data_IF_508267679901
#
_entry.id   IF_508267679901
#
_cell.length_a   1.000
_cell.length_b   1.000
_cell.length_c   1.000
_cell.angle_alpha   90.00
_cell.angle_beta   90.00
_cell.angle_gamma   90.00
#
_symmetry.space_group_name_H-M   'P 1'
#
loop_
_entity.id
_entity.type
_entity.pdbx_description
1 polymer ?
#
# COMPACT_ATOMS: atom_id res chain seq x y z
N UNK A 1 -12.00 -36.39 13.12
CA UNK A 1 -12.48 -36.19 12.00
C UNK A 1 -11.88 -34.45 11.41
N UNK A 2 -12.25 -33.84 12.14
CA UNK A 2 -12.08 -32.42 12.11
C UNK A 2 -10.44 -32.07 12.27
N UNK A 3 -9.80 -32.82 13.21
CA UNK A 3 -7.77 -32.23 12.93
C UNK A 3 -7.29 -33.10 11.65
N UNK A 4 -7.61 -34.18 11.32
CA UNK A 4 -7.04 -34.54 10.06
C UNK A 4 -7.34 -33.74 8.50
N UNK A 5 -8.35 -32.92 8.87
CA UNK A 5 -8.83 -32.45 7.81
C UNK A 5 -8.00 -30.90 7.77
N UNK A 6 -8.49 -30.50 9.19
CA UNK A 6 -6.82 -28.93 9.43
C UNK A 6 -5.58 -29.55 9.15
N UNK A 7 -5.40 -30.53 9.63
CA UNK A 7 -4.27 -31.10 8.76
C UNK A 7 -3.62 -31.00 7.47
N UNK A 8 -4.46 -31.69 7.01
CA UNK A 8 -4.38 -31.70 5.31
C UNK A 8 -4.69 -30.31 4.75
N UNK A 9 -5.25 -29.73 5.34
CA UNK A 9 -5.42 -28.31 4.67
C UNK A 9 -4.14 -27.44 5.12
N UNK A 10 -3.90 -27.58 6.42
CA UNK A 10 -2.54 -26.60 6.27
C UNK A 10 -0.82 -26.83 5.68
N UNK A 11 -1.35 -28.52 5.54
CA UNK A 11 -0.05 -29.05 4.14
C UNK A 11 -0.68 -28.58 3.06
N UNK A 12 -1.76 -28.77 2.67
CA UNK A 12 -1.80 -27.85 1.16
C UNK A 12 -1.68 -26.37 0.85
N UNK A 13 -1.64 -25.62 1.97
CA UNK A 13 -1.34 -23.99 2.41
C UNK A 13 0.01 -24.00 2.02
N UNK A 14 0.74 -24.99 3.09
CA UNK A 14 2.55 -24.76 2.96
C UNK A 14 2.60 -25.20 1.58
N UNK A 15 2.32 -26.00 0.97
CA UNK A 15 2.99 -26.21 -0.32
C UNK A 15 2.68 -25.39 -1.35
N UNK A 16 1.37 -25.03 -1.50
CA UNK A 16 1.31 -23.83 -2.16
C UNK A 16 2.45 -22.70 -1.84
N UNK A 17 2.45 -22.23 -0.80
CA UNK A 17 3.43 -21.25 -0.68
C UNK A 17 4.77 -21.26 -1.18
N UNK A 18 5.56 -22.85 -0.77
CA UNK A 18 6.73 -23.08 -1.33
C UNK A 18 6.68 -23.15 -2.64
N UNK A 19 5.56 -23.16 -3.59
CA UNK A 19 5.50 -23.14 -4.65
C UNK A 19 5.89 -21.56 -5.35
N UNK A 20 5.45 -20.65 -4.72
CA UNK A 20 5.66 -19.53 -5.20
C UNK A 20 6.95 -18.84 -4.15
N UNK A 21 7.72 -19.76 -3.49
CA UNK A 21 8.91 -19.11 -3.08
C UNK A 21 8.76 -18.44 -1.74
N UNK A 22 7.68 -18.71 -0.87
CA UNK A 22 8.00 -18.26 0.06
C UNK A 22 8.47 -19.47 1.25
N UNK A 23 8.89 -19.29 2.52
CA UNK A 23 9.18 -20.36 3.46
C UNK A 23 7.30 -21.38 3.67
N UNK A 24 7.36 -22.06 2.98
CA UNK A 24 6.29 -22.36 3.59
C UNK A 24 5.89 -23.50 4.97
N UNK A 25 7.19 -23.85 5.32
CA UNK A 25 7.61 -24.61 6.00
C UNK A 25 7.33 -23.73 7.73
N UNK A 26 8.17 -22.80 7.70
CA UNK A 26 8.45 -21.53 8.60
C UNK A 26 6.95 -20.57 8.71
N UNK A 27 6.38 -20.88 7.85
CA UNK A 27 5.43 -19.60 8.31
C UNK A 27 4.24 -20.08 9.33
N UNK A 28 4.06 -19.28 10.66
CA UNK A 28 3.13 -19.62 11.45
C UNK A 28 1.58 -19.39 10.99
N UNK A 29 1.22 -20.75 11.13
CA UNK A 29 -0.20 -21.10 11.07
C UNK A 29 -1.24 -21.42 12.55
N UNK A 30 -2.23 -20.63 12.44
CA UNK A 30 -2.82 -20.49 13.55
C UNK A 30 -4.22 -20.83 13.37
N UNK A 31 -4.83 -22.21 14.25
CA UNK A 31 -6.08 -22.63 13.76
C UNK A 31 -7.21 -22.42 14.77
N UNK A 32 -8.08 -20.85 14.05
CA UNK A 32 -9.17 -20.65 15.11
C UNK A 32 -10.31 -20.51 14.01
N UNK A 33 -11.46 -19.38 14.76
CA UNK A 33 -12.37 -18.82 14.59
C UNK A 33 -13.13 -17.03 14.51
N UNK A 34 -13.32 -16.57 13.43
CA UNK A 34 -13.06 -15.13 13.55
C UNK A 34 -14.46 -15.13 13.79
N UNK A 35 -15.37 -15.68 13.63
CA UNK A 35 -17.20 -15.73 14.17
C UNK A 35 -17.11 -15.67 15.06
N UNK A 36 -16.30 -17.16 15.90
CA UNK A 36 -16.50 -17.30 17.52
C UNK A 36 -15.68 -16.05 18.08
N UNK A 37 -14.60 -15.93 18.00
CA UNK A 37 -13.99 -14.73 18.79
C UNK A 37 -14.87 -13.55 18.56
N UNK A 38 -15.06 -12.92 17.64
CA UNK A 38 -16.61 -11.85 17.54
C UNK A 38 -17.67 -12.06 18.62
N UNK A 39 -18.33 -13.29 18.55
CA UNK A 39 -19.36 -13.86 19.60
C UNK A 39 -19.05 -13.97 21.21
N UNK A 40 -17.70 -13.40 21.57
CA UNK A 40 -17.14 -13.47 22.44
C UNK A 40 -16.89 -14.74 23.22
N UNK A 41 -16.75 -15.97 22.47
CA UNK A 41 -15.92 -17.41 22.71
C UNK A 41 -14.57 -17.53 23.10
N UNK A 42 -14.02 -17.00 24.75
CA UNK A 42 -12.81 -17.19 24.91
C UNK A 42 -11.83 -17.71 24.33
N UNK A 43 -12.10 -19.07 24.22
CA UNK A 43 -11.09 -20.13 23.42
C UNK A 43 -10.31 -19.49 21.92
N UNK A 44 -11.69 -18.24 21.33
CA UNK A 44 -11.27 -18.46 19.95
C UNK A 44 -11.15 -16.74 20.09
N UNK A 45 -10.77 -15.74 20.60
CA UNK A 45 -10.57 -14.71 21.43
C UNK A 45 -9.15 -15.23 21.38
N UNK A 46 -8.33 -16.00 22.52
CA UNK A 46 -7.25 -16.37 22.31
C UNK A 46 -6.33 -17.04 21.42
N UNK A 47 -7.10 -17.23 19.86
CA UNK A 47 -6.37 -17.23 18.77
C UNK A 47 -6.24 -16.32 18.10
N UNK A 48 -7.12 -15.31 18.37
CA UNK A 48 -6.95 -14.01 17.84
C UNK A 48 -5.39 -13.14 18.41
N UNK A 49 -5.39 -13.30 19.80
CA UNK A 49 -4.22 -12.93 20.18
C UNK A 49 -2.95 -13.76 19.63
N UNK A 50 -2.95 -14.75 19.96
CA UNK A 50 -1.90 -15.81 19.38
C UNK A 50 -1.57 -15.63 17.76
N UNK A 51 -2.49 -15.03 16.89
CA UNK A 51 -1.65 -14.66 15.60
C UNK A 51 -1.45 -13.13 15.66
N UNK A 52 -1.90 -12.59 17.06
CA UNK A 52 -1.11 -11.23 16.62
C UNK A 52 0.29 -11.24 17.25
N UNK A 53 0.77 -11.75 18.03
CA UNK A 53 1.92 -12.52 18.54
C UNK A 53 3.09 -13.38 17.64
N UNK A 54 2.51 -14.10 17.01
CA UNK A 54 2.92 -14.64 15.51
C UNK A 54 3.35 -12.65 14.55
N UNK A 55 2.99 -12.57 14.42
CA UNK A 55 2.53 -11.31 13.78
C UNK A 55 4.05 -10.24 14.10
N UNK A 56 3.91 -10.18 15.16
CA UNK A 56 4.63 -9.13 16.24
C UNK A 56 6.22 -10.14 15.97
N UNK A 57 6.29 -11.36 15.96
CA UNK A 57 7.63 -12.49 16.47
C UNK A 57 8.04 -12.73 14.91
N UNK A 58 7.12 -12.93 14.14
CA UNK A 58 7.54 -13.71 12.86
C UNK A 58 8.06 -12.58 11.64
N UNK A 59 7.37 -11.27 11.71
CA UNK A 59 7.19 -10.14 11.00
C UNK A 59 8.09 -9.14 11.21
N UNK A 60 9.42 -8.99 10.61
CA UNK A 60 10.30 -8.40 10.94
C UNK A 60 9.64 -6.69 10.84
N UNK A 61 9.89 -5.49 12.29
CA UNK A 61 9.88 -4.44 11.76
C UNK A 61 10.45 -3.61 10.32
N UNK A 62 9.98 -3.46 9.49
CA UNK A 62 10.56 -2.79 8.20
C UNK A 62 11.05 -1.32 8.20
N UNK A 63 12.31 -1.40 7.74
CA UNK A 63 13.09 -0.29 7.45
C UNK A 63 12.13 0.59 6.91
N UNK A 64 11.94 2.01 7.17
CA UNK A 64 11.51 2.76 6.68
C UNK A 64 12.24 3.97 6.33
N UNK A 65 12.25 4.22 4.83
CA UNK A 65 12.57 4.81 3.70
C UNK A 65 12.72 6.41 4.30
N UNK A 66 12.60 6.60 5.76
CA UNK A 66 12.51 8.30 6.16
C UNK A 66 13.54 8.99 5.45
N UNK A 67 14.55 8.92 5.23
CA UNK A 67 15.69 9.80 5.26
C UNK A 67 15.89 10.37 3.59
N UNK A 68 14.98 9.67 2.92
CA UNK A 68 14.59 9.95 1.05
C UNK A 68 14.00 11.35 1.31
N UNK A 69 13.97 12.02 -0.29
CA UNK A 69 12.64 13.04 -0.29
C UNK A 69 11.37 11.99 -0.43
N UNK A 70 10.64 13.14 0.26
CA UNK A 70 9.10 12.91 0.51
C UNK A 70 8.72 12.54 -0.46
N UNK A 71 7.86 11.35 -1.15
CA UNK A 71 6.97 10.23 -2.21
C UNK A 71 5.48 10.00 -1.27
N UNK A 72 4.54 10.82 -1.97
CA UNK A 72 3.15 9.59 -1.59
C UNK A 72 2.50 9.82 -2.36
N UNK A 73 2.24 8.73 -3.04
CA UNK A 73 1.24 8.24 -4.33
C UNK A 73 0.04 8.66 -3.92
N UNK A 74 -0.83 9.58 -5.04
CA UNK A 74 -2.45 9.91 -4.73
C UNK A 74 -3.44 8.48 -4.59
N UNK A 75 -3.74 8.34 -4.01
CA UNK A 75 -4.87 6.84 -3.88
C UNK A 75 -6.37 7.48 -4.04
N UNK A 76 -6.50 8.43 -3.34
CA UNK A 76 -7.79 8.69 -3.43
C UNK A 76 -7.97 10.48 -2.94
N UNK A 77 -8.61 11.54 -3.56
CA UNK A 77 -8.89 12.91 -3.52
C UNK A 77 -10.37 13.21 -3.03
N UNK A 78 -10.27 14.02 -1.89
CA UNK A 78 -11.56 14.10 -1.39
C UNK A 78 -11.48 16.03 -1.09
N UNK A 79 -13.05 16.67 -1.17
CA UNK A 79 -12.94 17.97 -0.94
C UNK A 79 -13.50 18.60 0.44
N UNK A 80 -12.90 18.79 1.76
CA UNK A 80 -13.61 18.87 2.70
C UNK A 80 -14.18 20.61 2.98
N UNK A 81 -15.57 20.69 2.65
CA UNK A 81 -16.24 21.76 2.94
C UNK A 81 -16.13 22.57 4.13
N UNK A 82 -15.02 24.01 3.41
CA UNK A 82 -14.32 24.81 4.69
C UNK A 82 -13.15 24.35 5.02
N UNK A 83 -12.53 23.44 4.93
CA UNK A 83 -11.19 23.45 4.86
C UNK A 83 -10.05 22.91 3.61
N UNK A 84 -10.61 22.62 2.54
CA UNK A 84 -9.68 22.52 1.44
C UNK A 84 -9.71 20.94 0.87
N UNK A 85 -9.06 20.93 -0.44
CA UNK A 85 -8.47 19.64 -0.90
C UNK A 85 -7.77 18.51 -0.37
N UNK A 86 -8.30 17.15 -0.13
CA UNK A 86 -6.86 16.29 0.97
C UNK A 86 -6.82 14.98 0.11
N UNK A 87 -5.79 14.72 -0.15
CA UNK A 87 -5.37 13.46 -1.04
C UNK A 87 -4.23 12.93 0.50
N UNK A 88 -5.05 11.14 -0.59
CA UNK A 88 -4.98 10.26 0.29
C UNK A 88 -4.13 9.25 0.20
N UNK A 89 -3.58 8.91 0.72
CA UNK A 89 -2.05 7.35 0.33
C UNK A 89 -1.16 7.07 0.97
N UNK A 90 -0.64 5.93 0.85
CA UNK A 90 0.54 5.61 1.57
C UNK A 90 1.87 6.90 1.52
N UNK A 91 2.74 7.05 2.44
CA UNK A 91 3.49 7.57 2.32
C UNK A 91 4.78 6.70 1.53
N UNK A 92 5.26 6.52 0.36
CA UNK A 92 6.04 5.66 -0.01
C UNK A 92 7.78 5.89 0.78
N UNK A 93 8.16 6.89 0.84
CA UNK A 93 9.67 7.28 0.83
C UNK A 93 9.39 8.52 1.98
N UNK A 94 10.18 9.29 2.73
CA UNK A 94 10.52 10.49 3.02
C UNK A 94 9.77 10.64 4.34
N UNK A 95 10.09 11.86 4.75
CA UNK A 95 8.93 12.51 5.46
C UNK A 95 8.16 13.66 4.99
N UNK A 96 7.30 13.93 5.51
CA UNK A 96 6.49 15.26 5.42
C UNK A 96 6.03 15.85 6.71
N UNK A 97 6.13 17.08 6.57
CA UNK A 97 5.70 18.10 7.91
C UNK A 97 4.67 18.65 7.86
N UNK A 98 3.75 19.38 8.75
CA UNK A 98 2.70 20.30 8.33
C UNK A 98 3.30 21.69 8.13
N UNK A 99 2.81 22.32 7.13
CA UNK A 99 3.36 23.66 6.50
C UNK A 99 5.06 23.40 5.35
N UNK A 100 4.69 22.13 5.39
CA UNK A 100 6.12 22.00 4.32
C UNK A 100 5.60 21.90 2.43
N UNK A 101 6.15 22.66 1.68
CA UNK A 101 6.02 22.78 -0.09
C UNK A 101 6.17 21.40 -0.69
N UNK A 102 5.40 20.86 -1.21
CA UNK A 102 4.92 19.57 -2.36
C UNK A 102 4.63 20.05 -3.51
N UNK A 103 5.47 18.98 -4.00
CA UNK A 103 5.23 19.31 -5.77
C UNK A 103 3.75 18.10 -6.09
N UNK A 104 3.13 18.81 -7.18
CA UNK A 104 1.84 17.36 -7.90
C UNK A 104 2.53 17.06 -8.96
N UNK A 105 2.83 15.82 -9.33
CA UNK A 105 3.74 15.33 -10.21
C UNK A 105 2.83 14.47 -10.71
N UNK A 106 2.91 14.49 -12.22
CA UNK A 106 1.99 13.62 -13.29
C UNK A 106 0.98 13.55 -13.88
N UNK A 107 1.12 12.67 -14.69
CA UNK A 107 -0.66 13.12 -15.76
C UNK A 107 -0.85 14.47 -16.21
N UNK A 108 -0.24 15.51 -15.56
CA UNK A 108 -0.73 17.02 -16.08
C UNK A 108 1.08 17.65 -15.43
N UNK A 109 1.01 19.13 -15.86
CA UNK A 109 1.98 20.20 -15.68
C UNK A 109 1.92 20.15 -14.20
N UNK A 110 3.18 19.87 -13.89
CA UNK A 110 3.43 19.94 -12.39
C UNK A 110 2.67 21.02 -11.52
N UNK A 111 2.15 20.94 -10.83
CA UNK A 111 2.24 22.15 -9.87
C UNK A 111 2.53 22.27 -8.39
N UNK A 112 2.53 23.43 -7.62
CA UNK A 112 3.10 23.75 -6.02
C UNK A 112 1.91 23.92 -5.47
N UNK A 113 2.03 23.45 -4.15
CA UNK A 113 1.07 23.56 -2.80
C UNK A 113 2.09 23.69 -1.50
N UNK A 114 1.49 23.94 -0.30
CA UNK A 114 1.86 23.40 0.62
C UNK A 114 0.70 22.58 1.40
N UNK A 115 1.28 21.79 2.17
CA UNK A 115 0.80 20.59 2.89
C UNK A 115 0.48 22.06 4.23
N UNK A 116 -0.65 21.55 4.32
CA UNK A 116 -1.69 22.45 5.82
C UNK A 116 -2.23 21.89 7.10
N UNK A 117 -1.93 20.32 6.44
CA UNK A 117 -2.74 19.43 7.58
C UNK A 117 -1.99 18.09 7.29
N UNK A 118 -2.30 17.11 8.15
CA UNK A 118 -1.31 15.50 8.02
C UNK A 118 -2.67 14.95 8.72
N UNK A 119 -3.30 13.95 8.16
CA UNK A 119 -4.37 13.39 9.45
C UNK A 119 -4.38 11.95 8.72
N UNK A 120 -4.26 11.04 10.08
CA UNK A 120 -4.13 9.45 9.80
C UNK A 120 -5.66 8.84 10.86
N UNK A 121 -6.65 8.45 10.47
CA UNK A 121 -7.90 8.16 10.97
C UNK A 121 -8.42 9.12 12.11
N UNK A 122 -9.16 10.13 11.39
CA UNK A 122 -9.24 11.44 12.08
C UNK A 122 -8.74 12.02 13.91
N UNK A 123 -7.43 11.88 13.50
CA UNK A 123 -6.16 12.26 14.37
C UNK A 123 -5.24 13.26 13.34
N UNK A 124 -5.26 14.15 13.79
CA UNK A 124 -4.01 15.34 13.42
C UNK A 124 -2.85 14.93 13.60
N UNK A 125 -1.85 15.08 12.98
CA UNK A 125 -0.43 14.72 13.00
C UNK A 125 0.47 16.07 12.50
N UNK A 126 1.29 16.39 13.15
CA UNK A 126 2.65 17.08 13.08
C UNK A 126 3.51 16.48 11.84
N UNK A 127 3.95 15.89 11.91
CA UNK A 127 4.36 15.02 10.69
C UNK A 127 3.23 13.62 10.24
N UNK A 128 4.15 13.03 9.00
CA UNK A 128 3.75 11.84 8.57
C UNK A 128 5.34 10.89 7.81
N UNK A 129 5.52 9.97 7.94
CA UNK A 129 6.81 9.25 7.61
C UNK A 129 6.12 7.78 6.67
N UNK A 130 7.94 7.27 6.01
CA UNK A 130 7.50 6.01 5.19
C UNK A 130 6.66 5.23 5.90
N UNK A 131 5.66 4.88 5.04
CA UNK A 131 4.70 3.55 5.56
C UNK A 131 3.51 4.22 6.14
N UNK A 132 3.15 5.66 6.50
CA UNK A 132 2.02 5.58 7.12
C UNK A 132 1.34 6.01 6.22
N UNK A 133 -0.60 5.87 6.40
CA UNK A 133 -1.31 6.05 5.51
C UNK A 133 -1.94 7.46 5.94
N UNK A 134 -2.35 8.39 5.07
CA UNK A 134 -2.35 9.38 5.73
C UNK A 134 -3.54 10.37 4.59
N UNK A 135 -3.82 10.98 5.00
CA UNK A 135 -4.93 12.40 4.17
C UNK A 135 -3.78 13.94 4.42
N UNK A 136 -2.99 14.35 3.85
CA UNK A 136 -2.44 15.42 3.03
C UNK A 136 -3.68 16.76 2.67
N UNK A 137 -3.67 17.68 3.69
CA UNK A 137 -4.10 18.64 3.36
C UNK A 137 -4.04 20.19 2.77
N UNK A 138 -4.27 20.41 1.10
CA UNK A 138 -3.25 21.16 0.32
C UNK A 138 -3.87 22.40 -0.08
N UNK A 139 -3.32 23.30 0.38
CA UNK A 139 -3.73 24.54 0.41
C UNK A 139 -3.68 24.83 -0.80
N UNK A 140 -5.07 25.93 -1.25
CA UNK A 140 -5.50 26.41 -2.41
C UNK A 140 -5.86 25.58 -4.02
N UNK A 141 -5.48 24.42 -3.39
CA UNK A 141 -5.81 23.46 -4.39
C UNK A 141 -7.08 23.10 -5.03
N UNK A 142 -7.67 23.07 -6.45
CA UNK A 142 -9.11 22.20 -6.31
C UNK A 142 -9.23 20.87 -6.29
N UNK A 143 -10.26 20.23 -6.04
CA UNK A 143 -10.59 18.56 -6.27
C UNK A 143 -10.00 18.12 -7.46
N UNK A 144 -10.50 18.81 -8.46
CA UNK A 144 -9.91 18.64 -10.01
C UNK A 144 -8.82 19.22 -10.35
N UNK A 145 -7.53 19.26 -9.77
CA UNK A 145 -6.25 19.32 -9.99
C UNK A 145 -5.48 18.47 -9.59
N UNK A 146 -6.02 17.28 -8.61
CA UNK A 146 -5.24 16.59 -8.64
C UNK A 146 -6.10 14.75 -8.20
N UNK A 147 -5.39 13.82 -9.07
CA UNK A 147 -6.27 13.05 -9.45
C UNK A 147 -5.14 11.57 -8.82
N UNK A 148 -6.03 10.25 -8.88
CA UNK A 148 -5.39 9.64 -8.87
C UNK A 148 -4.26 8.78 -9.61
N UNK A 149 -2.96 8.51 -9.11
CA UNK A 149 -1.71 8.45 -10.21
C UNK A 149 -1.02 9.21 -10.74
N UNK A 150 -1.44 10.64 -9.42
CA UNK A 150 -0.25 11.63 -9.30
C UNK A 150 0.32 11.08 -8.49
N UNK A 151 1.32 11.90 -7.95
CA UNK A 151 2.11 11.55 -6.72
C UNK A 151 2.20 13.26 -5.84
N UNK A 152 2.41 13.33 -4.68
CA UNK A 152 2.75 14.90 -3.83
C UNK A 152 4.57 14.09 -3.84
N UNK A 153 4.82 15.03 -4.12
CA UNK A 153 6.40 14.86 -3.83
C UNK A 153 7.20 16.04 -3.11
N UNK A 154 8.43 16.13 -2.67
CA UNK A 154 9.48 16.76 -2.16
C UNK A 154 9.64 18.27 -3.34
N UNK A 155 9.60 18.82 -3.61
CA UNK A 155 10.13 19.53 -4.52
C UNK A 155 11.37 19.46 -5.66
N UNK A 156 10.98 19.61 -6.88
CA UNK A 156 12.30 18.92 -7.65
C UNK A 156 13.35 17.29 -7.38
N UNK A 157 12.19 16.73 -6.33
CA UNK A 157 12.96 15.28 -6.05
C UNK A 157 12.64 14.00 -7.12
N UNK A 158 11.61 14.50 -8.20
CA UNK A 158 11.15 13.43 -9.39
C UNK A 158 11.09 14.38 -10.63
N UNK A 159 11.13 13.99 -11.58
CA UNK A 159 10.33 14.42 -12.85
C UNK A 159 9.59 13.40 -13.34
N UNK A 160 8.22 13.82 -14.11
CA UNK A 160 7.12 13.27 -14.90
C UNK A 160 8.20 12.57 -16.46
N UNK A 161 8.09 11.41 -16.90
CA UNK A 161 8.93 10.85 -17.83
C UNK A 161 7.50 10.24 -18.99
N UNK A 162 7.56 9.96 -20.22
CA UNK A 162 6.71 9.44 -21.34
C UNK A 162 7.62 8.63 -22.10
N UNK A 163 8.96 8.24 -22.02
CA UNK A 163 9.33 7.28 -22.40
C UNK A 163 10.48 6.84 -21.32
N UNK A 164 10.78 5.47 -21.33
CA UNK A 164 11.92 4.76 -20.41
C UNK A 164 11.67 3.35 -21.16
N UNK A 165 13.08 2.71 -20.56
CA UNK A 165 13.27 1.60 -20.83
C UNK A 165 13.14 0.69 -19.59
N UNK A 166 12.41 -0.72 -19.95
CA UNK A 166 11.75 -1.41 -19.20
C UNK A 166 12.55 -3.29 -19.27
N UNK A 167 12.45 -3.89 -18.58
CA UNK A 167 12.81 -5.46 -18.51
C UNK A 167 11.26 -6.06 -18.41
N UNK A 168 10.70 -6.88 -18.97
CA UNK A 168 9.31 -7.22 -18.79
C UNK A 168 9.45 -8.55 -18.54
N UNK A 169 8.64 -9.20 -18.05
CA UNK A 169 8.21 -9.95 -17.47
C UNK A 169 6.98 -10.71 -18.36
N UNK A 170 6.68 -11.81 -19.05
CA UNK A 170 5.25 -11.79 -19.77
C UNK A 170 4.64 -13.27 -18.87
N UNK A 171 3.31 -13.27 -18.31
CA UNK A 171 3.29 -14.11 -17.73
C UNK A 171 3.11 -15.51 -18.47
N UNK A 172 3.35 -16.45 -18.17
CA UNK A 172 2.81 -18.04 -18.94
C UNK A 172 1.09 -17.67 -19.16
N UNK A 173 0.67 -18.89 -19.82
CA UNK A 173 -0.59 -19.16 -19.96
C UNK A 173 -1.27 -20.22 -18.52
N UNK A 174 -0.02 -20.75 -18.13
CA UNK A 174 -0.29 -21.97 -16.66
C UNK A 174 -0.56 -20.56 -15.45
N UNK A 175 0.49 -20.30 -15.50
CA UNK A 175 0.21 -18.55 -14.19
C UNK A 175 -1.15 -17.65 -15.00
N UNK A 176 -2.03 -18.23 -15.69
CA UNK A 176 -3.06 -17.11 -16.21
C UNK A 176 -2.74 -16.03 -16.88
N UNK A 177 -1.79 -15.97 -17.19
CA UNK A 177 -1.23 -14.96 -18.41
C UNK A 177 -2.02 -14.90 -19.86
N UNK A 178 -1.11 -14.48 -20.66
CA UNK A 178 -1.88 -14.56 -22.32
C UNK A 178 -1.30 -15.90 -22.72
N UNK A 179 -2.58 -16.52 -23.70
CA UNK A 179 -2.94 -17.65 -24.68
C UNK A 179 -1.75 -17.65 -25.98
N UNK A 180 -1.91 -16.33 -26.23
CA UNK A 180 -0.98 -15.87 -27.45
C UNK A 180 0.12 -15.04 -27.92
N UNK A 181 0.75 -15.18 -28.66
CA UNK A 181 1.83 -14.20 -28.51
C UNK A 181 1.48 -13.02 -29.16
N UNK A 182 2.06 -11.67 -28.76
CA UNK A 182 1.71 -10.35 -29.31
C UNK A 182 2.89 -9.72 -30.12
N UNK A 183 2.89 -8.81 -30.62
CA UNK A 183 4.02 -8.67 -31.24
C UNK A 183 4.16 -7.10 -31.43
N UNK A 184 4.85 -6.47 -32.32
CA UNK A 184 5.65 -4.64 -32.28
C UNK A 184 3.93 -4.38 -32.28
N UNK A 185 3.62 -2.97 -31.52
CA UNK A 185 2.16 -1.98 -31.69
C UNK A 185 1.43 -2.74 -30.58
N UNK A 186 1.89 -3.50 -29.70
CA UNK A 186 1.29 -4.02 -28.79
C UNK A 186 0.72 -3.19 -27.58
N UNK A 187 -0.48 -2.20 -27.20
CA UNK A 187 -0.97 -1.36 -26.29
C UNK A 187 -1.50 -1.71 -25.41
N UNK A 188 -0.98 -2.46 -24.01
CA UNK A 188 -1.46 -2.69 -23.14
C UNK A 188 -1.54 -1.16 -21.99
N UNK A 189 -2.13 -1.71 -20.85
CA UNK A 189 -2.38 -0.70 -20.08
C UNK A 189 -0.77 -0.70 -18.94
N UNK A 190 -0.16 0.37 -18.52
CA UNK A 190 0.99 0.12 -17.49
C UNK A 190 0.14 0.64 -16.60
N UNK A 191 0.46 -0.58 -15.20
CA UNK A 191 -0.21 0.07 -13.83
C UNK A 191 1.29 0.60 -12.67
#
# INVERSE_FOLDING_TARGET
DDEELLELVEMEVRDLLTEYDFPGDDVPVIAGSALKALEGDEKYEEKILELMQAVDDYIPTPERDSDKPFMMPVEDVFSITGRGTVATGRVERGQIKVGEEVEIIGLHDTSKTTVTGVEMFRKLLDYAEAGDNIGALLRGVAREDVQRGQVLAAPGSITPHTKFKAEVYVLSKDEGGRHTPFFSNYRPQFY
#
